data_IF_836868154518
#
_entry.id   IF_836868154518
#
_cell.length_a   1.000
_cell.length_b   1.000
_cell.length_c   1.000
_cell.angle_alpha   90.00
_cell.angle_beta   90.00
_cell.angle_gamma   90.00
#
_symmetry.space_group_name_H-M   'P 1'
#
loop_
_entity.id
_entity.type
_entity.pdbx_description
1 polymer ?
#
# COMPACT_ATOMS: atom_id res chain seq x y z
N UNK A 1 17.78 9.23 11.49
CA UNK A 1 16.64 8.29 11.12
C UNK A 1 16.34 6.91 11.26
N UNK A 2 15.06 7.06 11.41
CA UNK A 2 14.41 6.10 11.39
C UNK A 2 13.95 5.16 10.11
N UNK A 3 15.02 4.58 9.53
CA UNK A 3 14.81 4.03 8.73
C UNK A 3 15.22 2.24 8.65
N UNK A 4 14.54 1.19 8.20
CA UNK A 4 14.39 -0.12 8.28
C UNK A 4 15.54 -0.73 7.31
N UNK A 5 15.89 0.06 5.96
CA UNK A 5 16.82 -0.36 4.89
C UNK A 5 18.24 -0.64 5.12
N UNK A 6 18.95 -1.30 5.02
CA UNK A 6 20.22 -1.78 5.70
C UNK A 6 20.66 -2.15 6.91
N UNK A 7 19.30 -2.29 7.79
CA UNK A 7 18.73 -3.33 9.24
C UNK A 7 18.92 -4.62 8.67
N UNK A 8 19.18 -5.55 9.16
CA UNK A 8 19.21 -6.92 8.61
C UNK A 8 18.11 -7.58 9.93
N UNK A 9 17.46 -6.96 10.10
CA UNK A 9 16.50 -7.40 11.17
C UNK A 9 15.19 -7.17 11.10
N UNK A 10 14.24 -7.80 11.36
CA UNK A 10 12.82 -8.05 11.04
C UNK A 10 11.94 -6.83 12.56
N UNK A 11 12.83 -6.45 13.15
CA UNK A 11 11.97 -5.55 14.53
C UNK A 11 13.05 -3.98 14.31
N UNK A 12 12.25 -3.09 14.65
CA UNK A 12 12.55 -1.55 14.74
C UNK A 12 12.75 -1.30 16.23
N UNK A 13 14.25 -0.57 16.14
CA UNK A 13 14.40 0.02 17.88
C UNK A 13 13.52 1.50 18.15
N UNK A 14 13.11 1.45 16.68
CA UNK A 14 12.18 2.96 17.00
C UNK A 14 11.06 3.07 16.20
N UNK A 15 10.04 3.99 16.69
CA UNK A 15 8.75 4.49 15.20
C UNK A 15 8.38 6.22 15.77
N UNK A 16 7.93 6.33 15.04
CA UNK A 16 7.10 7.87 15.18
C UNK A 16 5.86 8.08 15.16
N UNK A 17 5.59 7.58 14.02
CA UNK A 17 3.71 6.76 13.73
C UNK A 17 2.37 7.56 14.79
N UNK A 18 3.03 6.57 15.76
CA UNK A 18 1.75 6.75 16.98
C UNK A 18 1.53 8.06 17.84
N UNK A 19 2.72 8.73 18.19
CA UNK A 19 2.90 9.69 18.94
C UNK A 19 3.88 10.92 18.53
N UNK A 20 4.39 11.12 17.35
CA UNK A 20 5.12 11.96 16.88
C UNK A 20 6.12 12.16 17.67
N UNK A 21 6.55 11.33 18.68
CA UNK A 21 7.29 10.91 19.25
C UNK A 21 8.68 10.28 18.95
N UNK A 22 9.62 10.08 18.97
CA UNK A 22 10.69 8.71 18.83
C UNK A 22 10.93 7.81 19.61
N UNK A 23 9.81 6.93 19.89
CA UNK A 23 9.50 5.79 20.99
C UNK A 23 9.85 4.16 20.28
N UNK A 24 10.79 3.54 21.29
CA UNK A 24 10.33 2.53 21.04
C UNK A 24 9.97 1.65 20.97
N UNK A 25 9.11 0.33 20.07
CA UNK A 25 7.67 0.17 20.15
C UNK A 25 6.72 -0.74 21.66
N UNK A 26 8.04 -0.85 22.21
CA UNK A 26 7.81 -1.23 24.03
C UNK A 26 6.80 -0.12 25.06
N UNK A 27 7.32 1.45 24.70
CA UNK A 27 6.68 2.44 25.05
C UNK A 27 5.54 3.01 24.58
N UNK A 28 5.41 2.74 23.48
CA UNK A 28 4.16 3.25 22.75
C UNK A 28 3.10 2.30 23.69
N UNK A 29 1.92 3.03 24.39
CA UNK A 29 0.84 3.00 24.82
C UNK A 29 -0.53 1.79 23.88
N UNK A 30 0.20 1.31 22.58
CA UNK A 30 -0.76 0.69 21.74
C UNK A 30 -0.54 -0.20 21.00
N UNK A 31 -0.62 -1.26 20.57
CA UNK A 31 -0.21 -2.49 19.67
C UNK A 31 0.06 -2.26 18.59
N UNK A 32 1.41 -2.09 18.28
CA UNK A 32 2.04 -1.96 16.94
C UNK A 32 2.86 -3.12 16.19
N UNK A 33 3.03 -2.95 15.20
CA UNK A 33 3.53 -4.32 14.19
C UNK A 33 4.30 -3.15 12.78
N UNK A 34 5.38 -3.30 12.85
CA UNK A 34 5.91 -2.72 12.20
C UNK A 34 6.74 -3.83 11.14
N UNK A 35 6.11 -3.94 9.58
CA UNK A 35 6.93 -4.83 8.46
C UNK A 35 8.11 -4.15 8.19
N UNK A 36 9.36 -4.73 8.43
CA UNK A 36 10.35 -4.11 7.77
C UNK A 36 10.79 -4.13 6.11
N UNK A 37 11.61 -3.88 5.56
CA UNK A 37 12.27 -4.05 4.28
C UNK A 37 12.66 -5.02 4.21
N UNK A 38 13.86 -5.42 5.36
CA UNK A 38 14.51 -6.63 4.93
C UNK A 38 13.47 -8.03 5.12
N UNK A 39 12.05 -7.87 6.09
CA UNK A 39 11.23 -9.01 6.04
C UNK A 39 10.32 -9.10 4.70
N UNK A 40 10.22 -8.17 4.19
CA UNK A 40 9.31 -7.80 2.98
C UNK A 40 10.03 -8.23 1.69
N UNK A 41 11.84 -8.14 1.48
CA UNK A 41 12.55 -8.77 0.90
C UNK A 41 12.69 -10.07 0.92
N UNK A 42 12.76 -10.94 2.17
CA UNK A 42 13.05 -12.62 2.59
C UNK A 42 11.40 -13.35 2.24
N UNK A 43 10.48 -12.09 2.41
CA UNK A 43 9.46 -12.74 1.92
C UNK A 43 8.90 -12.77 0.55
N UNK A 44 9.54 -12.30 -0.10
CA UNK A 44 8.83 -11.65 -1.56
C UNK A 44 8.20 -11.02 -1.92
N UNK A 45 7.78 -10.00 -0.83
CA UNK A 45 6.43 -9.31 -0.92
C UNK A 45 6.46 -8.06 -1.81
N UNK A 46 5.35 -8.06 -2.42
CA UNK A 46 5.32 -6.77 -3.79
C UNK A 46 4.05 -6.18 -3.60
N UNK A 47 3.58 -6.24 -2.65
CA UNK A 47 2.01 -5.83 -2.55
C UNK A 47 1.52 -5.57 -1.13
N UNK A 48 0.75 -4.11 -0.58
CA UNK A 48 0.27 -4.11 0.43
C UNK A 48 -0.41 -5.09 0.80
N UNK A 49 -1.18 -5.51 0.52
CA UNK A 49 -1.96 -6.91 0.72
C UNK A 49 -1.22 -7.78 1.21
N UNK A 50 0.26 -8.54 0.68
CA UNK A 50 0.55 -9.64 0.99
C UNK A 50 1.85 -8.94 2.14
N UNK A 51 1.81 -8.05 2.58
CA UNK A 51 2.79 -7.68 3.50
C UNK A 51 2.21 -7.65 4.80
N UNK A 52 0.61 -7.07 4.39
CA UNK A 52 -0.41 -7.19 5.69
C UNK A 52 -0.40 -8.95 6.14
N UNK A 53 -1.40 -9.41 5.06
CA UNK A 53 -1.40 -10.71 5.11
C UNK A 53 -0.05 -11.75 6.39
N UNK A 54 1.07 -11.20 6.51
CA UNK A 54 1.93 -11.56 7.36
C UNK A 54 1.77 -10.80 8.42
N UNK A 55 1.07 -9.67 8.89
CA UNK A 55 1.10 -8.69 10.12
C UNK A 55 -0.12 -9.24 10.94
N UNK A 56 1.05 -9.61 11.95
CA UNK A 56 -0.23 -10.02 13.63
C UNK A 56 -0.93 -9.24 13.60
N UNK A 57 -2.55 -10.19 13.79
CA UNK A 57 -3.51 -9.16 14.75
C UNK A 57 -4.41 -8.43 13.13
N UNK A 58 -4.05 -8.91 12.28
CA UNK A 58 -4.74 -8.31 10.81
C UNK A 58 -4.97 -9.35 9.82
N UNK A 59 -5.86 -9.45 9.79
CA UNK A 59 -7.11 -10.26 8.22
C UNK A 59 -7.29 -9.45 7.05
N UNK A 60 -6.97 -10.44 6.16
CA UNK A 60 -7.10 -9.83 4.90
C UNK A 60 -8.03 -10.41 3.95
N UNK A 61 -9.11 -9.99 3.34
CA UNK A 61 -9.70 -10.51 3.02
C UNK A 61 -10.12 -9.69 1.64
N UNK A 62 -10.84 -10.71 0.36
CA UNK A 62 -11.49 -9.78 -0.74
C UNK A 62 -13.16 -9.69 -0.77
N UNK A 63 -13.78 -8.86 -1.02
CA UNK A 63 -15.03 -9.17 -1.46
C UNK A 63 -15.47 -7.89 -2.94
N UNK A 64 -16.30 -8.19 -3.38
CA UNK A 64 -16.47 -7.19 -4.59
C UNK A 64 -15.30 -6.81 -5.61
N UNK A 65 -14.03 -7.50 -5.55
CA UNK A 65 -12.88 -7.28 -6.11
C UNK A 65 -11.90 -6.19 -5.71
N UNK A 66 -12.43 -6.01 -3.92
CA UNK A 66 -11.69 -5.14 -3.16
C UNK A 66 -11.14 -5.91 -2.17
N UNK A 67 -10.05 -5.04 -1.70
CA UNK A 67 -9.17 -6.04 -0.26
C UNK A 67 -9.42 -4.83 0.83
N UNK A 68 -9.97 -5.94 1.77
CA UNK A 68 -10.16 -5.53 3.14
C UNK A 68 -9.13 -5.70 4.31
N UNK A 69 -8.69 -4.92 5.03
CA UNK A 69 -8.14 -5.16 6.23
C UNK A 69 -8.90 -5.38 7.84
N UNK A 70 -8.60 -6.13 8.31
CA UNK A 70 -9.48 -5.81 9.69
C UNK A 70 -8.53 -6.17 11.09
N UNK A 71 -8.83 -5.64 11.94
CA UNK A 71 -7.93 -6.05 13.17
C UNK A 71 -9.10 -5.77 14.10
N UNK A 72 -9.22 -6.94 15.69
CA UNK A 72 -9.79 -7.18 16.58
C UNK A 72 -11.44 -6.86 16.09
N UNK A 73 -11.90 -7.50 14.74
CA UNK A 73 -13.09 -7.66 14.36
C UNK A 73 -13.76 -6.18 13.78
N UNK A 74 -12.73 -5.29 13.68
CA UNK A 74 -12.82 -3.53 12.72
C UNK A 74 -12.20 -3.61 12.07
N UNK A 75 -12.62 -3.07 10.56
CA UNK A 75 -12.03 -3.00 9.25
C UNK A 75 -11.16 -1.30 9.54
N UNK A 76 -10.03 -1.75 9.09
CA UNK A 76 -9.01 -0.86 9.42
C UNK A 76 -9.06 0.23 7.94
N UNK A 77 -9.82 1.45 8.06
CA UNK A 77 -10.42 2.60 7.08
C UNK A 77 -9.36 3.22 7.01
N UNK A 78 -8.02 3.87 7.82
CA UNK A 78 -7.14 4.75 7.78
C UNK A 78 -5.78 4.02 7.09
N UNK A 79 -5.55 4.97 6.12
CA UNK A 79 -4.17 4.79 5.53
C UNK A 79 -3.30 5.98 6.12
N UNK A 80 -2.46 5.69 6.24
CA UNK A 80 -1.43 6.97 6.48
C UNK A 80 -0.04 6.52 5.21
N UNK A 81 0.26 7.58 4.70
CA UNK A 81 1.66 7.64 3.92
C UNK A 81 2.68 9.19 4.58
N UNK A 82 3.50 8.38 5.49
CA UNK A 82 4.20 9.34 6.29
C UNK A 82 3.44 10.41 7.26
N UNK A 83 2.58 9.24 7.76
CA UNK A 83 1.81 9.84 8.72
C UNK A 83 0.77 11.17 8.48
N UNK A 84 0.68 11.28 7.48
CA UNK A 84 -0.53 11.82 6.38
C UNK A 84 -2.13 10.98 6.14
N UNK A 85 -3.09 11.08 6.46
CA UNK A 85 -4.02 10.37 6.23
C UNK A 85 -4.14 10.26 4.47
N UNK A 86 -4.59 9.32 4.01
CA UNK A 86 -5.45 9.07 2.77
C UNK A 86 -6.32 8.29 3.28
N UNK A 87 -7.36 8.45 2.66
CA UNK A 87 -9.18 7.53 2.95
C UNK A 87 -8.44 5.98 2.10
N UNK A 88 -8.07 4.67 2.90
CA UNK A 88 -8.59 3.99 2.41
C UNK A 88 -9.98 3.72 1.97
N UNK A 89 -10.64 3.73 1.35
CA UNK A 89 -12.34 3.89 1.23
C UNK A 89 -13.23 3.03 2.23
N UNK A 90 -13.93 3.77 3.20
CA UNK A 90 -14.98 3.01 4.08
C UNK A 90 -15.55 2.11 3.10
N UNK A 91 -15.49 0.79 3.87
CA UNK A 91 -16.20 -0.19 3.12
C UNK A 91 -17.60 -0.24 3.67
N UNK A 92 -18.21 1.33 2.63
CA UNK A 92 -19.36 1.41 3.30
C UNK A 92 -20.38 0.25 3.13
N UNK A 93 -21.19 -0.05 4.23
CA UNK A 93 -21.92 -1.48 4.43
C UNK A 93 -22.78 -2.49 2.86
N UNK A 94 -22.18 -3.72 3.01
CA UNK A 94 -22.76 -4.30 1.89
C UNK A 94 -23.43 -3.80 0.98
N UNK A 95 -22.70 -3.43 -0.21
CA UNK A 95 -23.92 -3.26 -1.44
C UNK A 95 -24.57 -1.41 -1.25
N UNK A 96 -24.09 -1.08 -0.87
CA UNK A 96 -24.67 0.36 -1.02
C UNK A 96 -23.63 1.81 -1.46
N UNK A 97 -22.71 2.15 -2.26
CA UNK A 97 -22.53 2.88 -2.61
C UNK A 97 -21.97 4.45 -1.53
N UNK A 98 -21.11 4.23 -0.60
CA UNK A 98 -20.42 5.12 -0.29
C UNK A 98 -19.27 5.46 -1.04
N UNK A 99 -18.43 6.77 -1.55
CA UNK A 99 -17.46 6.95 -1.88
C UNK A 99 -16.38 5.75 -1.42
N UNK A 100 -15.96 4.71 -2.41
CA UNK A 100 -14.87 3.40 -2.35
C UNK A 100 -13.66 4.32 -2.38
N UNK A 101 -12.77 4.84 -1.60
CA UNK A 101 -11.74 5.22 -2.03
C UNK A 101 -10.97 3.75 -2.32
N UNK A 102 -10.48 3.54 -3.74
CA UNK A 102 -9.84 2.23 -3.90
C UNK A 102 -8.88 1.95 -2.97
N UNK A 103 -9.02 0.62 -2.28
CA UNK A 103 -7.90 -0.16 -1.58
C UNK A 103 -6.68 -0.13 -2.85
N UNK A 104 -7.16 -0.19 -3.82
CA UNK A 104 -5.79 -0.78 -4.82
C UNK A 104 -4.80 0.46 -4.85
N UNK A 105 -5.40 1.50 -4.30
CA UNK A 105 -4.34 3.15 -4.43
C UNK A 105 -2.88 2.49 -3.97
N UNK A 106 -2.89 1.92 -3.06
CA UNK A 106 -1.64 0.97 -2.13
C UNK A 106 -1.40 0.00 -2.43
N UNK A 107 -1.01 -0.53 -3.85
CA UNK A 107 -0.75 -2.15 -4.32
C UNK A 107 1.05 -2.48 -4.41
N UNK A 108 1.77 -1.35 -4.87
CA UNK A 108 3.19 -1.50 -5.32
C UNK A 108 3.63 -0.71 -3.72
N UNK A 109 4.62 -1.60 -3.32
CA UNK A 109 5.30 -0.92 -2.27
C UNK A 109 6.43 -0.76 -2.48
N UNK A 110 6.98 -0.71 -3.19
CA UNK A 110 8.19 -0.17 -3.75
C UNK A 110 8.96 0.73 -3.32
N UNK A 111 7.76 1.73 -3.19
CA UNK A 111 8.69 3.50 -2.84
C UNK A 111 8.72 3.24 -1.24
N UNK A 112 7.97 2.08 -0.47
CA UNK A 112 8.06 1.97 1.11
C UNK A 112 9.18 1.57 1.27
N UNK A 113 9.75 1.95 2.56
CA UNK A 113 11.50 1.44 3.66
C UNK A 113 10.54 0.40 4.42
N UNK A 114 9.04 0.45 5.05
CA UNK A 114 7.70 0.16 6.01
C UNK A 114 6.57 0.31 5.85
N UNK A 115 6.11 -0.44 6.46
CA UNK A 115 4.85 -0.76 6.69
C UNK A 115 4.65 -0.58 8.52
N UNK A 116 3.97 0.61 9.28
CA UNK A 116 3.18 0.45 10.41
C UNK A 116 2.32 -0.27 10.30
N UNK A 117 1.32 -1.23 11.29
CA UNK A 117 0.22 -1.42 11.62
C UNK A 117 0.31 -0.83 12.98
N UNK A 118 -0.99 -0.10 13.61
CA UNK A 118 -1.21 0.59 14.89
C UNK A 118 -2.56 -0.06 14.90
N UNK A 119 -2.61 -0.64 16.59
CA UNK A 119 -4.08 -1.41 15.98
C UNK A 119 -4.97 -0.81 17.50
N UNK A 120 -5.81 -0.95 17.25
CA UNK A 120 -7.14 0.35 18.18
C UNK A 120 -6.85 1.49 18.27
N UNK A 121 -7.73 1.73 19.11
CA UNK A 121 -8.01 3.16 18.38
C UNK A 121 -6.59 4.72 19.03
N UNK A 122 -6.73 5.20 18.31
CA UNK A 122 -5.46 5.64 17.93
C UNK A 122 -5.71 7.72 18.54
N UNK A 123 -6.80 7.27 19.62
CA UNK A 123 -7.37 8.43 19.67
C UNK A 123 -6.62 10.26 19.98
N UNK A 124 -5.11 10.15 20.11
CA UNK A 124 -4.38 10.78 20.84
C UNK A 124 -3.20 11.72 19.25
N UNK A 125 -3.78 11.01 18.31
CA UNK A 125 -2.91 11.61 16.71
C UNK A 125 -3.99 11.67 15.81
N UNK A 126 -5.50 10.71 15.97
CA UNK A 126 -5.81 10.92 15.02
C UNK A 126 -7.52 11.52 15.22
N UNK A 127 -8.01 12.22 14.85
CA UNK A 127 -9.49 12.64 15.35
C UNK A 127 -10.70 11.95 14.47
N UNK A 128 -10.71 11.27 13.79
CA UNK A 128 -11.57 9.96 13.08
C UNK A 128 -10.67 8.56 12.95
N UNK A 129 -10.74 7.53 13.29
CA UNK A 129 -10.47 6.89 13.53
C UNK A 129 -11.08 5.58 13.90
N UNK A 130 -11.08 4.83 13.18
CA UNK A 130 -11.97 3.67 13.66
C UNK A 130 -11.04 2.19 14.42
N UNK A 131 -11.97 1.62 14.92
CA UNK A 131 -11.58 0.86 16.27
C UNK A 131 -10.49 -0.36 15.92
N UNK A 132 -10.47 -0.50 14.73
CA UNK A 132 -9.75 -1.26 13.82
C UNK A 132 -8.07 -0.77 13.70
N UNK A 133 -8.17 0.19 13.60
CA UNK A 133 -6.47 0.54 13.93
C UNK A 133 -6.23 1.41 12.40
N UNK A 134 -4.58 1.54 12.08
CA UNK A 134 -4.04 2.25 11.34
C UNK A 134 -3.26 1.57 10.55
N UNK A 135 -2.64 1.96 9.18
CA UNK A 135 -1.58 1.36 8.41
C UNK A 135 -1.19 2.58 8.01
N UNK A 136 0.12 2.71 8.34
CA UNK A 136 1.42 4.09 8.05
C UNK A 136 1.93 3.16 7.01
N UNK A 137 2.02 3.69 5.51
CA UNK A 137 3.40 3.12 4.83
C UNK A 137 4.65 4.74 4.58
N UNK A 138 5.53 3.98 5.63
CA UNK A 138 6.81 5.04 4.87
C UNK A 138 7.71 4.99 4.13
N UNK A 139 7.29 6.17 3.43
CA UNK A 139 8.47 6.59 2.04
C UNK A 139 9.98 6.31 2.18
N UNK A 140 10.74 5.42 1.38
CA UNK A 140 12.19 5.55 1.24
C UNK A 140 12.76 6.90 1.24
N UNK A 141 13.66 7.05 2.06
CA UNK A 141 14.41 8.79 2.24
C UNK A 141 15.70 8.12 1.08
N UNK A 142 16.21 9.19 0.69
CA UNK A 142 17.60 9.51 0.00
C UNK A 142 18.95 9.03 0.93
N UNK A 143 19.59 8.30 0.53
CA UNK A 143 20.69 7.78 1.69
C UNK A 143 22.29 8.58 0.92
N UNK A 144 23.03 8.67 1.81
CA UNK A 144 24.21 9.39 1.84
C UNK A 144 25.11 8.45 0.75
N UNK A 145 25.55 7.21 1.16
CA UNK A 145 26.33 6.32 0.43
C UNK A 145 25.26 5.85 -0.66
N UNK A 146 25.68 5.38 -1.83
CA UNK A 146 25.47 4.90 -3.12
C UNK A 146 24.88 3.58 -3.08
N UNK A 147 23.51 3.80 -2.95
CA UNK A 147 22.87 2.25 -3.46
C UNK A 147 22.20 1.75 -4.81
N UNK A 148 22.52 0.79 -5.28
CA UNK A 148 21.85 0.75 -6.59
C UNK A 148 21.00 -0.31 -6.55
N UNK A 149 20.19 -1.06 -6.47
CA UNK A 149 19.18 -2.49 -6.60
C UNK A 149 18.31 -2.56 -8.06
N UNK A 150 18.16 -3.59 -8.69
CA UNK A 150 17.43 -3.80 -9.16
C UNK A 150 17.14 -5.71 -9.40
N UNK A 151 15.62 -5.70 -8.97
CA UNK A 151 14.90 -6.84 -8.77
C UNK A 151 14.18 -7.20 -10.30
N UNK A 152 14.27 -8.66 -10.47
CA UNK A 152 13.20 -8.76 -11.53
C UNK A 152 12.08 -10.22 -10.80
N UNK A 153 10.77 -10.09 -10.87
CA UNK A 153 9.98 -10.78 -10.36
C UNK A 153 9.41 -11.83 -11.45
N UNK A 154 9.63 -13.00 -11.50
CA UNK A 154 8.37 -14.09 -12.38
C UNK A 154 7.97 -15.00 -11.32
N UNK A 155 6.73 -15.40 -12.04
CA UNK A 155 6.13 -16.52 -11.06
C UNK A 155 5.33 -17.46 -12.38
N UNK A 156 5.12 -18.65 -12.11
CA UNK A 156 4.95 -19.75 -12.54
C UNK A 156 3.07 -19.22 -13.68
N UNK A 157 2.35 -18.34 -12.94
CA UNK A 157 1.06 -17.77 -13.32
C UNK A 157 1.51 -16.68 -14.73
N UNK A 158 2.60 -16.37 -14.85
CA UNK A 158 2.75 -15.74 -15.59
C UNK A 158 2.79 -14.20 -15.05
N UNK A 159 3.11 -13.74 -14.00
CA UNK A 159 3.51 -12.42 -13.76
C UNK A 159 4.93 -12.10 -13.86
N UNK A 160 4.94 -11.09 -14.36
CA UNK A 160 6.64 -10.83 -14.84
C UNK A 160 6.52 -9.14 -14.13
N UNK A 161 7.84 -8.78 -13.37
CA UNK A 161 7.69 -7.58 -13.01
C UNK A 161 9.35 -7.01 -13.33
N UNK A 162 9.39 -5.63 -12.76
CA UNK A 162 11.01 -5.50 -12.07
C UNK A 162 10.98 -4.12 -11.10
N UNK A 163 11.61 -3.94 -10.35
CA UNK A 163 11.79 -2.59 -9.91
C UNK A 163 13.51 -2.24 -9.43
N UNK A 164 13.54 -0.60 -9.78
CA UNK A 164 15.35 -0.33 -10.07
C UNK A 164 14.71 0.51 -8.61
N UNK A 165 16.14 0.67 -8.06
CA UNK A 165 16.14 1.81 -7.20
C UNK A 165 17.26 2.34 -6.83
N UNK A 166 17.76 3.08 -7.02
CA UNK A 166 18.93 4.22 -7.18
C UNK A 166 18.85 5.55 -6.22
N UNK A 167 19.93 5.83 -5.06
CA UNK A 167 19.53 6.36 -3.95
C UNK A 167 21.07 6.99 -3.56
N UNK A 168 21.52 8.28 -3.49
CA UNK A 168 23.01 8.60 -3.08
C UNK A 168 23.06 10.24 -2.82
N UNK A 169 24.29 10.62 -2.88
CA UNK A 169 24.65 12.38 -2.47
C UNK A 169 24.57 12.58 -4.14
N UNK A 170 24.31 13.83 -4.62
CA UNK A 170 24.23 14.39 -5.90
C UNK A 170 25.30 15.35 -5.53
N UNK A 171 25.09 15.91 -4.62
CA UNK A 171 26.17 17.15 -3.92
C UNK A 171 26.33 17.35 -2.58
N UNK A 172 27.56 16.07 -2.50
CA UNK A 172 27.79 16.11 -0.43
C UNK A 172 27.89 17.37 0.07
N UNK A 173 28.60 18.35 -0.49
CA UNK A 173 29.21 19.71 -0.37
C UNK A 173 28.22 20.84 -0.25
N UNK A 174 26.83 20.31 -0.64
CA UNK A 174 25.93 20.80 -0.17
C UNK A 174 24.79 20.57 0.49
N UNK A 175 25.07 19.11 0.60
CA UNK A 175 24.21 18.21 1.58
C UNK A 175 23.00 17.73 1.03
N UNK A 176 23.11 17.77 -0.57
CA UNK A 176 21.67 17.12 -1.40
C UNK A 176 21.91 15.70 -1.89
N UNK A 177 20.76 15.02 -1.43
CA UNK A 177 21.31 13.88 -1.80
C UNK A 177 19.29 13.32 -2.31
N UNK A 178 19.81 12.42 -3.35
CA UNK A 178 18.53 12.21 -4.02
C UNK A 178 18.16 10.64 -4.03
N UNK A 179 17.10 10.16 -4.38
CA UNK A 179 16.48 8.65 -4.90
C UNK A 179 15.58 8.99 -5.72
N UNK A 180 15.73 7.89 -6.20
CA UNK A 180 14.94 7.21 -7.57
C UNK A 180 13.99 5.68 -7.23
N UNK A 181 12.97 5.20 -7.28
CA UNK A 181 12.36 4.19 -7.38
C UNK A 181 11.53 3.59 -8.76
N UNK A 182 11.87 3.11 -9.50
CA UNK A 182 10.95 2.79 -10.86
C UNK A 182 10.37 1.27 -10.11
N UNK A 183 9.23 0.73 -10.42
CA UNK A 183 8.26 -0.44 -10.49
C UNK A 183 7.72 -0.85 -11.68
N UNK A 184 7.68 -1.46 -12.54
CA UNK A 184 6.76 -2.23 -13.44
C UNK A 184 6.48 -3.64 -13.58
N UNK A 185 5.46 -3.97 -13.96
CA UNK A 185 5.00 -5.22 -13.85
C UNK A 185 3.34 -5.24 -14.61
N UNK A 186 3.04 -6.73 -15.18
CA UNK A 186 2.06 -7.56 -14.88
C UNK A 186 1.46 -8.73 -14.24
N UNK A 187 0.42 -7.99 -13.67
CA UNK A 187 0.14 -9.12 -12.81
C UNK A 187 -1.05 -10.29 -13.39
N UNK A 188 -0.49 -11.74 -13.71
CA UNK A 188 -1.96 -12.68 -13.88
C UNK A 188 -1.68 -13.70 -12.57
N UNK A 189 -2.92 -14.38 -12.42
CA UNK A 189 -3.10 -14.82 -11.46
C UNK A 189 -3.55 -16.50 -11.99
N UNK A 190 -3.83 -17.70 -11.47
CA UNK A 190 -4.20 -18.74 -11.93
C UNK A 190 -5.72 -18.72 -12.28
N UNK A 191 -6.03 -17.52 -12.24
CA UNK A 191 -7.40 -17.45 -13.09
C UNK A 191 -7.35 -17.23 -14.33
N UNK A 192 -8.24 -17.43 -15.29
CA UNK A 192 -8.32 -17.41 -16.77
C UNK A 192 -9.09 -15.86 -16.83
N UNK A 193 -8.49 -14.78 -17.38
CA UNK A 193 -8.79 -13.65 -18.13
C UNK A 193 -8.56 -12.77 -17.03
N UNK A 194 -7.51 -12.70 -15.85
CA UNK A 194 -7.06 -12.58 -14.59
C UNK A 194 -6.16 -11.76 -14.89
N UNK A 195 -5.33 -10.38 -14.60
CA UNK A 195 -4.57 -10.01 -14.74
C UNK A 195 -4.67 -8.24 -14.84
N UNK A 196 -3.05 -7.77 -14.98
CA UNK A 196 -2.96 -6.74 -14.75
C UNK A 196 -2.19 -5.66 -15.26
N UNK A 197 -1.70 -4.33 -15.36
CA UNK A 197 -0.39 -4.05 -15.36
C UNK A 197 -0.44 -2.85 -14.28
N UNK A 198 1.23 -2.86 -14.00
CA UNK A 198 1.35 -1.42 -12.49
C UNK A 198 2.59 -0.56 -13.23
N UNK A 199 2.60 0.58 -12.99
CA UNK A 199 3.85 1.24 -13.10
C UNK A 199 3.80 2.30 -11.95
N UNK A 200 5.02 2.20 -11.24
CA UNK A 200 5.25 3.63 -10.44
C UNK A 200 6.09 3.88 -10.09
N UNK A 201 6.45 5.25 -10.42
CA UNK A 201 7.41 6.60 -10.19
C UNK A 201 7.70 6.50 -9.03
N UNK A 202 8.71 6.69 -8.55
CA UNK A 202 9.27 7.50 -6.79
C UNK A 202 10.28 8.33 -7.30
N UNK A 203 10.32 9.91 -6.88
CA UNK A 203 11.48 10.24 -6.79
C UNK A 203 11.57 11.66 -5.33
N UNK A 204 12.92 11.21 -4.87
CA UNK A 204 12.33 12.06 -3.63
C UNK A 204 13.66 12.61 -3.35
N UNK A 205 14.22 14.16 -3.40
CA UNK A 205 15.17 14.73 -2.77
C UNK A 205 15.42 15.06 -1.13
N UNK A 206 16.45 15.10 -0.60
CA UNK A 206 16.64 15.72 0.48
C UNK A 206 18.01 17.01 0.38
N UNK A 207 17.71 18.11 1.61
CA UNK A 207 19.20 19.05 1.47
C UNK A 207 18.60 19.76 3.23
N UNK A 208 20.04 19.54 3.38
CA UNK A 208 20.56 19.84 4.87
C UNK A 208 20.99 21.83 4.14
N UNK A 209 19.75 22.30 4.96
CA UNK A 209 19.90 23.99 5.37
C UNK A 209 20.48 23.88 6.44
N UNK A 210 22.19 24.40 6.44
CA UNK A 210 22.78 25.03 7.70
C UNK A 210 23.03 23.47 8.54
N UNK A 211 23.25 23.33 10.04
CA UNK A 211 23.22 22.42 10.96
C UNK A 211 21.71 22.12 11.51
N UNK A 212 20.55 22.52 11.46
CA UNK A 212 19.40 23.05 12.37
C UNK A 212 18.68 22.27 11.10
N UNK A 213 18.55 22.57 9.88
CA UNK A 213 17.40 22.83 9.05
C UNK A 213 17.54 21.34 8.17
N UNK A 214 16.13 20.70 7.47
CA UNK A 214 16.42 19.45 6.10
C UNK A 214 15.01 20.05 5.80
N UNK A 215 15.42 20.17 4.35
CA UNK A 215 13.97 20.06 3.20
C UNK A 215 14.01 18.72 2.35
N UNK A 216 12.93 18.14 2.40
CA UNK A 216 12.20 17.08 1.83
C UNK A 216 11.52 16.92 0.95
N UNK A 217 11.59 16.68 -0.36
CA UNK A 217 10.45 17.02 -1.26
C UNK A 217 10.36 16.02 -2.01
N UNK A 218 9.53 15.59 -2.86
CA UNK A 218 9.54 14.41 -3.65
C UNK A 218 7.99 14.57 -4.40
N UNK A 219 8.26 13.74 -5.70
CA UNK A 219 6.65 13.08 -6.67
C UNK A 219 6.75 11.31 -6.27
N UNK A 220 5.13 11.30 -6.70
CA UNK A 220 5.20 10.01 -7.38
C UNK A 220 3.81 9.88 -8.46
N UNK A 221 4.06 8.77 -8.71
CA UNK A 221 3.04 8.19 -9.94
C UNK A 221 2.67 6.77 -10.20
N UNK A 222 1.68 6.69 -10.05
CA UNK A 222 1.14 5.20 -10.09
C UNK A 222 -0.02 4.98 -11.09
N UNK A 223 0.50 4.41 -12.59
CA UNK A 223 -0.96 3.98 -13.03
C UNK A 223 -0.98 2.57 -13.08
N UNK A 224 -2.30 2.00 -12.72
CA UNK A 224 -2.70 0.70 -12.56
C UNK A 224 -4.24 -0.19 -13.46
N UNK A 225 -3.71 -1.27 -14.07
CA UNK A 225 -5.11 -1.61 -14.77
C UNK A 225 -4.93 -2.88 -14.35
N UNK A 226 -6.36 -3.16 -13.55
CA UNK A 226 -6.70 -4.64 -13.06
C UNK A 226 -7.71 -5.18 -13.41
N UNK A 227 -7.86 -6.48 -14.31
CA UNK A 227 -9.29 -7.22 -14.04
C UNK A 227 -10.08 -7.40 -12.56
N UNK A 228 -11.22 -6.63 -12.21
CA UNK A 228 -11.76 -6.96 -11.54
C UNK A 228 -12.55 -8.20 -11.72
N UNK A 229 -12.34 -9.13 -10.39
CA UNK A 229 -12.93 -10.29 -9.94
C UNK A 229 -14.12 -9.75 -8.79
N UNK A 230 -15.55 -9.98 -9.55
CA UNK A 230 -16.58 -9.47 -9.02
C UNK A 230 -16.45 -10.32 -7.86
N UNK A 231 -16.71 -11.53 -7.97
CA UNK A 231 -17.20 -12.10 -6.40
C UNK A 231 -16.54 -13.77 -6.22
N UNK A 232 -15.96 -14.18 -6.63
CA UNK A 232 -15.43 -15.30 -6.96
C UNK A 232 -16.63 -16.25 -7.77
N UNK A 233 -16.25 -17.49 -7.76
CA UNK A 233 -17.30 -18.70 -8.23
C UNK A 233 -18.51 -19.13 -7.55
N UNK A 234 -19.90 -19.05 -7.89
CA UNK A 234 -21.08 -19.16 -7.45
C UNK A 234 -21.19 -20.56 -7.64
N UNK A 235 -22.08 -21.00 -6.94
CA UNK A 235 -22.62 -22.67 -6.91
C UNK A 235 -23.18 -22.90 -7.86
N UNK A 236 -22.62 -23.84 -8.87
CA UNK A 236 -23.45 -24.14 -9.96
C UNK A 236 -24.81 -24.78 -9.74
N UNK A 237 -25.67 -24.73 -10.71
CA UNK A 237 -27.09 -25.06 -10.75
C UNK A 237 -27.17 -27.18 -10.77
N UNK A 238 -26.31 -27.45 -11.12
CA UNK A 238 -25.86 -28.81 -11.72
C UNK A 238 -25.33 -29.28 -10.45
N UNK A 239 -24.84 -28.74 -9.40
CA UNK A 239 -24.13 -29.11 -8.08
C UNK A 239 -22.66 -29.36 -8.49
N UNK A 240 -22.23 -29.11 -9.20
CA UNK A 240 -20.41 -29.91 -9.83
C UNK A 240 -19.65 -28.81 -9.34
N UNK A 241 -18.63 -28.88 -8.93
CA UNK A 241 -17.70 -27.38 -9.25
C UNK A 241 -16.74 -26.83 -10.44
N UNK A 242 -16.34 -26.06 -10.10
CA UNK A 242 -16.29 -25.28 -11.42
C UNK A 242 -15.07 -25.53 -11.43
N UNK A 243 -14.09 -24.96 -12.67
CA UNK A 243 -12.83 -25.22 -12.46
C UNK A 243 -12.25 -24.30 -11.78
N UNK A 244 -11.08 -24.46 -11.32
CA UNK A 244 -10.64 -23.36 -10.39
C UNK A 244 -10.18 -22.42 -10.71
N UNK A 245 -9.90 -22.35 -12.21
CA UNK A 245 -9.51 -21.21 -13.27
C UNK A 245 -10.68 -20.31 -13.92
N UNK A 246 -11.96 -20.37 -13.71
CA UNK A 246 -13.13 -20.11 -14.42
C UNK A 246 -13.13 -18.67 -13.89
N UNK A 247 -13.20 -17.74 -14.93
CA UNK A 247 -13.63 -16.58 -14.49
C UNK A 247 -14.89 -16.62 -15.41
N UNK A 248 -15.95 -15.46 -14.94
CA UNK A 248 -17.46 -15.38 -14.99
C UNK A 248 -17.53 -14.11 -15.19
N UNK A 249 -16.90 -13.13 -14.94
CA UNK A 249 -17.07 -11.66 -15.54
C UNK A 249 -16.83 -11.47 -16.99
N UNK A 250 -17.23 -10.08 -17.39
CA UNK A 250 -16.96 -9.76 -19.10
C UNK A 250 -16.04 -9.51 -19.25
N UNK A 251 -15.24 -10.34 -20.70
CA UNK A 251 -14.27 -9.60 -21.21
C UNK A 251 -13.76 -7.86 -20.92
N UNK A 252 -14.48 -7.27 -20.92
CA UNK A 252 -14.39 -6.05 -20.91
C UNK A 252 -14.61 -5.52 -19.31
N UNK A 253 -14.03 -6.35 -18.33
CA UNK A 253 -14.20 -5.94 -17.25
C UNK A 253 -12.82 -5.24 -17.20
N UNK A 254 -13.03 -4.10 -16.53
CA UNK A 254 -11.42 -3.25 -16.40
C UNK A 254 -11.34 -2.02 -15.01
N UNK A 255 -10.38 -2.37 -14.18
CA UNK A 255 -10.43 -1.40 -12.85
C UNK A 255 -8.91 -0.39 -13.45
N UNK A 256 -8.80 0.64 -13.51
CA UNK A 256 -7.98 1.79 -14.04
C UNK A 256 -7.73 2.29 -12.46
N UNK A 257 -6.54 2.73 -12.09
CA UNK A 257 -6.06 3.84 -11.20
C UNK A 257 -5.01 4.72 -11.86
N UNK A 258 -5.28 5.90 -11.48
CA UNK A 258 -3.83 6.59 -11.71
C UNK A 258 -3.74 7.80 -10.60
N UNK A 259 -2.63 7.72 -9.95
CA UNK A 259 -2.61 8.53 -8.61
C UNK A 259 -1.13 9.58 -9.10
N UNK A 260 -1.41 10.45 -8.71
CA UNK A 260 0.13 11.63 -8.24
C UNK A 260 0.32 11.69 -7.01
N UNK A 261 1.08 12.29 -6.50
CA UNK A 261 1.43 12.70 -5.53
C UNK A 261 2.57 13.74 -5.41
N UNK A 262 2.68 14.53 -5.21
CA UNK A 262 3.45 16.01 -4.57
C UNK A 262 3.71 16.07 -3.32
N UNK A 263 4.94 16.59 -3.04
CA UNK A 263 4.97 16.11 -1.21
C UNK A 263 6.17 17.13 -0.53
N UNK A 264 5.94 18.04 0.31
CA UNK A 264 7.03 18.43 0.86
C UNK A 264 7.17 18.22 2.56
N UNK A 265 8.40 17.90 3.43
CA UNK A 265 8.91 18.22 4.62
C UNK A 265 9.99 18.70 4.87
N UNK A 266 9.57 19.79 5.62
CA UNK A 266 10.33 20.80 6.72
C UNK A 266 10.93 20.57 7.78
N UNK A 267 11.92 20.41 8.43
CA UNK A 267 12.13 19.93 9.68
C UNK A 267 13.64 21.07 9.88
N UNK A 268 13.17 21.66 11.25
CA UNK A 268 14.18 22.35 12.06
C UNK A 268 13.95 22.71 13.49
N UNK A 269 15.40 22.27 13.77
CA UNK A 269 15.83 21.76 15.24
C UNK A 269 15.99 23.47 15.69
N UNK A 270 15.27 24.01 16.88
CA UNK A 270 15.64 25.20 17.58
C UNK A 270 16.51 25.01 18.56
N UNK A 271 16.65 23.48 19.21
CA UNK A 271 17.46 23.25 20.06
C UNK A 271 17.10 22.15 20.33
N UNK A 272 17.67 21.39 21.90
CA UNK A 272 17.76 19.72 21.81
C UNK A 272 16.27 19.41 22.42
N UNK A 273 15.51 20.55 22.67
CA UNK A 273 13.79 20.22 23.45
C UNK A 273 12.93 20.54 22.04
N UNK A 274 13.41 21.78 20.97
CA UNK A 274 12.23 21.69 20.29
C UNK A 274 12.49 21.72 19.20
N UNK A 275 11.79 21.27 17.99
CA UNK A 275 11.73 20.96 17.04
C UNK A 275 10.17 21.21 15.87
N UNK A 276 10.54 21.96 14.79
CA UNK A 276 9.57 22.31 14.18
C UNK A 276 9.54 20.97 12.94
N UNK A 277 8.09 20.37 12.68
CA UNK A 277 7.99 19.78 11.52
C UNK A 277 6.94 20.04 11.04
N UNK A 278 6.78 20.44 9.66
CA UNK A 278 5.67 21.20 8.25
C UNK A 278 5.71 20.16 7.27
N UNK A 279 4.98 19.44 7.02
CA UNK A 279 4.25 18.81 6.14
C UNK A 279 3.45 19.17 4.99
N UNK A 280 3.54 19.41 3.72
CA UNK A 280 2.77 19.49 2.49
C UNK A 280 2.59 18.45 1.99
N UNK A 281 1.22 17.95 1.55
CA UNK A 281 1.07 16.24 0.41
C UNK A 281 -0.05 16.95 -0.16
N UNK A 282 0.14 17.01 -1.50
CA UNK A 282 -1.05 17.32 -2.48
C UNK A 282 -1.48 15.69 -3.28
N UNK A 283 -2.44 15.54 -3.63
CA UNK A 283 -3.09 14.34 -4.43
C UNK A 283 -3.35 14.61 -5.45
N UNK A 284 -3.92 13.46 -6.26
CA UNK A 284 -4.49 13.94 -7.72
C UNK A 284 -4.88 12.21 -7.62
N UNK A 285 -6.00 11.75 -7.62
CA UNK A 285 -6.69 10.37 -8.03
C UNK A 285 -7.79 9.90 -8.69
N UNK A 286 -7.21 9.82 -10.30
CA UNK A 286 -8.32 9.74 -10.94
C UNK A 286 -8.34 7.71 -11.01
N UNK A 287 -9.74 7.36 -10.91
CA UNK A 287 -10.39 5.91 -10.76
C UNK A 287 -11.32 5.79 -11.41
N UNK A 288 -11.54 4.70 -12.47
CA UNK A 288 -12.21 4.29 -13.25
C UNK A 288 -12.67 2.58 -13.03
N UNK A 289 -13.55 2.23 -12.83
CA UNK A 289 -14.24 0.30 -12.32
C UNK A 289 -15.07 0.49 -13.32
N UNK A 290 -15.07 -0.29 -14.28
CA UNK A 290 -15.88 -0.93 -15.41
C UNK A 290 -16.37 -2.57 -15.56
N UNK A 291 -17.33 -2.75 -14.76
CA UNK A 291 -17.52 -4.91 -14.73
C UNK A 291 -18.72 -4.36 -14.68
N UNK A 292 -18.54 -6.09 -15.06
CA UNK A 292 -20.02 -6.69 -14.99
C UNK A 292 -20.28 -7.97 -13.63
N UNK A 293 -21.12 -7.77 -12.66
CA UNK A 293 -21.59 -8.54 -11.64
C UNK A 293 -22.83 -9.93 -11.85
N UNK A 294 -22.69 -11.17 -11.25
CA UNK A 294 -23.69 -11.88 -11.38
C UNK A 294 -25.12 -11.20 -9.95
N UNK A 295 -25.85 -10.95 -10.50
CA UNK A 295 -26.48 -10.42 -9.25
C UNK A 295 -28.02 -11.20 -8.96
N UNK A 296 -28.04 -12.00 -7.57
CA UNK A 296 -29.39 -12.20 -7.52
C UNK A 296 -29.96 -13.59 -7.89
N UNK A 297 -28.80 -14.34 -8.34
CA UNK A 297 -28.82 -16.19 -8.53
C UNK A 297 -29.43 -16.60 -7.54
N UNK A 298 -30.50 -16.68 -7.23
CA UNK A 298 -31.21 -17.97 -6.64
C UNK A 298 -31.28 -19.46 -6.65
N UNK A 299 -31.25 -19.87 -8.27
CA UNK A 299 -31.03 -20.79 -8.80
C UNK A 299 -29.57 -21.60 -8.91
N UNK A 300 -28.69 -20.24 -8.71
CA UNK A 300 -27.38 -20.84 -9.36
C UNK A 300 -27.40 -21.00 -10.93
N UNK A 301 -25.71 -20.98 -11.33
CA UNK A 301 -25.62 -20.46 -12.49
C UNK A 301 -25.19 -21.79 -13.67
N UNK A 302 -25.83 -21.62 -14.74
CA UNK A 302 -25.75 -22.79 -15.50
C UNK A 302 -24.43 -23.19 -16.12
N UNK A 303 -24.13 -24.55 -16.44
CA UNK A 303 -22.73 -24.92 -16.76
C UNK A 303 -22.25 -24.45 -17.86
N UNK A 304 -22.93 -23.34 -18.90
CA UNK A 304 -22.84 -22.55 -20.13
C UNK A 304 -22.26 -21.32 -19.39
N UNK A 305 -22.95 -21.10 -17.93
CA UNK A 305 -21.70 -19.78 -17.56
C UNK A 305 -22.80 -18.57 -17.24
N UNK A 306 -24.36 -18.88 -17.41
CA UNK A 306 -25.40 -17.94 -17.86
C UNK A 306 -26.08 -18.27 -16.17
N UNK A 307 -26.47 -16.99 -15.77
CA UNK A 307 -27.76 -17.05 -14.35
C UNK A 307 -28.83 -18.08 -14.83
N UNK A 308 -29.48 -18.94 -14.61
CA UNK A 308 -30.77 -19.22 -14.44
C UNK A 308 -32.29 -18.34 -13.74
N UNK A 309 -32.75 -17.76 -14.18
CA UNK A 309 -33.88 -16.93 -13.94
C UNK A 309 -34.87 -18.24 -12.97
#
# INVERSE_FOLDING_TARGET
PICTENQNSYTVSAMRSTTGLVLSPREIPQSVSVITKKQLEDQGVTSLEGALQNATGVNVFKSGGRTHFMSRGYFIEQLEEDGIATQIGSPGGFGLGGPSGDPTSVTDIAMYDRIEVVRGAAGLTQANNEPGGTINAVRKKPTFKRQLSADLTVNTWGKVGGTFDASGALSPEHGLRGRFVGSAGSNKTFQDQSGGRDILLYGVMDKDIGDNSKLTWGASYLNQTKTPDPDGLPMRADGKEWKRSRYLGADWNEARLKKHNLFAEFEHYFNDNWKLSSKLDWRKSDSSKEYYTLGGTDNGIGADGLGKT
#
